data_IF_088350291149
#
_entry.id   IF_088350291149
#
_cell.length_a   1.000
_cell.length_b   1.000
_cell.length_c   1.000
_cell.angle_alpha   90.00
_cell.angle_beta   90.00
_cell.angle_gamma   90.00
#
_symmetry.space_group_name_H-M   'P 1'
#
loop_
_entity.id
_entity.type
_entity.pdbx_description
1 polymer ?
#
# COMPACT_ATOMS: atom_id res chain seq x y z
N UNK A 1 61.80 6.63 30.51
CA UNK A 1 60.42 6.95 30.54
C UNK A 1 59.92 5.42 29.07
N UNK A 2 60.51 5.37 27.99
CA UNK A 2 60.32 4.45 27.01
C UNK A 2 59.67 2.83 27.83
N UNK A 3 60.55 2.65 28.30
CA UNK A 3 60.41 0.85 28.73
C UNK A 3 59.33 0.60 29.79
N UNK A 4 58.93 1.72 30.29
CA UNK A 4 57.46 1.71 30.98
C UNK A 4 56.03 1.23 30.01
N UNK A 5 56.60 2.20 29.10
CA UNK A 5 55.61 1.10 27.83
C UNK A 5 55.22 0.43 26.90
N UNK A 6 56.38 -0.17 27.61
CA UNK A 6 57.05 -1.63 26.91
C UNK A 6 56.67 -2.54 27.57
N UNK A 7 56.01 -2.17 28.54
CA UNK A 7 55.05 -3.32 29.84
C UNK A 7 53.83 -3.70 29.24
N UNK A 8 54.21 -5.15 29.36
CA UNK A 8 53.12 -5.88 28.35
C UNK A 8 51.39 -5.94 29.14
N UNK A 9 51.70 -5.18 30.30
CA UNK A 9 50.20 -5.38 31.17
C UNK A 9 49.92 -3.36 30.78
N UNK A 10 50.81 -3.13 30.79
CA UNK A 10 50.76 -1.49 30.53
C UNK A 10 50.40 -1.26 28.55
N UNK A 11 51.03 -2.02 27.77
CA UNK A 11 50.27 -2.30 26.35
C UNK A 11 48.65 -2.95 26.58
N UNK A 12 48.65 -3.92 26.86
CA UNK A 12 47.36 -4.88 27.39
C UNK A 12 45.97 -3.69 27.47
N UNK A 13 46.45 -2.89 28.44
CA UNK A 13 45.86 -2.05 29.23
C UNK A 13 45.17 -0.81 28.06
N UNK A 14 45.85 -0.11 27.14
CA UNK A 14 46.06 0.83 26.39
C UNK A 14 45.78 0.09 25.14
N UNK A 15 45.87 -0.64 24.80
CA UNK A 15 45.02 -1.76 23.38
C UNK A 15 43.73 -1.94 23.86
N UNK A 16 43.40 -2.33 25.27
CA UNK A 16 42.03 -2.40 25.84
C UNK A 16 41.17 -1.10 25.56
N UNK A 17 41.53 0.09 26.04
CA UNK A 17 41.29 1.50 25.99
C UNK A 17 41.09 1.96 24.63
N UNK A 18 41.75 1.27 22.94
CA UNK A 18 41.96 1.66 22.28
C UNK A 18 42.73 2.71 21.83
N UNK A 19 43.51 2.80 22.73
CA UNK A 19 44.71 3.91 22.42
C UNK A 19 46.34 3.63 21.58
N UNK A 20 45.94 2.85 21.77
CA UNK A 20 47.01 1.59 20.57
C UNK A 20 46.51 0.93 19.82
N UNK A 21 46.50 0.29 18.61
CA UNK A 21 46.63 -0.84 17.94
C UNK A 21 47.48 -2.35 18.23
N UNK A 22 46.82 -3.69 17.46
CA UNK A 22 47.97 -4.70 17.96
C UNK A 22 49.27 -4.47 17.27
N UNK A 23 49.58 -3.31 16.70
CA UNK A 23 50.97 -3.76 16.41
C UNK A 23 51.97 -2.20 17.52
N UNK A 24 51.10 -2.14 18.22
CA UNK A 24 51.75 -0.93 19.15
C UNK A 24 51.42 0.31 19.08
N UNK A 25 51.16 0.89 17.71
CA UNK A 25 51.07 2.36 17.11
C UNK A 25 49.90 3.24 17.97
N UNK A 26 50.16 4.40 18.31
CA UNK A 26 48.88 5.09 18.64
C UNK A 26 47.58 5.23 17.83
N UNK A 27 46.55 5.26 18.38
CA UNK A 27 45.68 5.60 17.24
C UNK A 27 45.41 7.30 17.68
N UNK A 28 44.98 8.27 16.62
CA UNK A 28 44.51 8.65 16.94
C UNK A 28 43.01 9.32 16.64
N UNK A 29 42.49 9.58 18.16
CA UNK A 29 41.11 9.23 17.70
C UNK A 29 40.12 10.48 17.19
N UNK A 30 40.89 11.92 16.75
CA UNK A 30 39.95 12.86 16.19
C UNK A 30 39.84 12.49 14.94
N UNK A 31 41.59 11.66 14.50
CA UNK A 31 41.35 11.24 12.89
C UNK A 31 40.22 10.07 12.61
N UNK A 32 39.89 9.51 13.08
CA UNK A 32 38.89 8.37 13.74
C UNK A 32 37.62 8.60 13.67
N UNK A 33 37.30 10.50 14.49
CA UNK A 33 35.71 10.67 14.47
C UNK A 33 35.31 10.83 13.07
N UNK A 34 35.42 11.62 12.44
CA UNK A 34 34.93 11.67 11.30
C UNK A 34 34.55 10.11 10.48
N UNK A 35 35.15 9.64 10.62
CA UNK A 35 34.55 8.18 10.17
C UNK A 35 33.82 7.43 10.95
N UNK A 36 33.68 7.98 12.10
CA UNK A 36 32.31 7.30 13.02
C UNK A 36 30.91 8.45 12.37
N UNK A 37 31.55 9.56 12.30
CA UNK A 37 30.24 10.52 11.87
C UNK A 37 29.39 9.90 10.34
N UNK A 38 30.69 9.46 9.62
CA UNK A 38 30.24 9.26 8.21
C UNK A 38 29.18 8.27 8.59
N UNK A 39 30.01 6.69 8.64
CA UNK A 39 29.19 5.33 9.89
C UNK A 39 27.75 5.71 10.10
N UNK A 40 27.58 6.87 11.01
CA UNK A 40 26.70 6.57 11.76
C UNK A 40 25.47 8.05 11.12
N UNK A 41 25.97 8.44 10.51
CA UNK A 41 24.54 9.43 9.17
C UNK A 41 24.38 8.54 8.24
N UNK A 42 25.72 7.07 7.61
CA UNK A 42 25.06 6.41 6.85
C UNK A 42 23.86 5.20 7.31
N UNK A 43 24.05 5.02 8.91
CA UNK A 43 22.83 4.01 9.36
C UNK A 43 21.53 4.80 9.30
N UNK A 44 21.74 6.28 9.93
CA UNK A 44 19.96 7.07 10.19
C UNK A 44 19.94 7.21 8.59
N UNK A 45 20.66 6.95 7.54
CA UNK A 45 19.64 7.15 6.21
C UNK A 45 19.18 5.98 5.91
N UNK A 46 19.91 5.02 6.07
CA UNK A 46 19.19 3.36 6.15
C UNK A 46 18.14 3.08 6.70
N UNK A 47 17.95 3.76 7.93
CA UNK A 47 16.96 3.73 8.55
C UNK A 47 15.97 4.01 8.01
N UNK A 48 16.16 5.38 7.82
CA UNK A 48 14.65 5.89 7.18
C UNK A 48 14.53 5.42 5.98
N UNK A 49 15.63 5.08 5.20
CA UNK A 49 14.58 4.30 4.06
C UNK A 49 13.87 3.69 4.02
N UNK A 50 14.52 2.15 5.05
CA UNK A 50 14.12 0.88 5.49
C UNK A 50 12.70 1.35 6.02
N UNK A 51 12.25 2.31 6.84
CA UNK A 51 11.07 2.77 7.26
C UNK A 51 9.86 3.49 6.40
N UNK A 52 10.77 4.07 5.50
CA UNK A 52 9.89 4.59 4.26
C UNK A 52 9.31 3.56 3.14
N UNK A 53 10.41 2.24 2.96
CA UNK A 53 9.56 1.22 2.39
C UNK A 53 8.70 0.49 2.78
N UNK A 54 8.67 0.27 3.72
CA UNK A 54 7.55 -0.65 4.99
C UNK A 54 6.28 0.61 4.86
N UNK A 55 6.38 1.57 5.31
CA UNK A 55 5.15 2.48 4.86
C UNK A 55 4.65 2.33 3.52
N UNK A 56 5.51 2.57 2.77
CA UNK A 56 4.90 2.41 1.35
C UNK A 56 4.45 1.43 0.80
N UNK A 57 4.57 0.31 1.78
CA UNK A 57 4.35 -1.53 0.99
C UNK A 57 2.53 -1.30 1.78
N UNK A 58 2.98 -0.92 3.14
CA UNK A 58 1.45 -0.99 4.07
C UNK A 58 0.63 -0.32 3.45
N UNK A 59 0.62 1.26 2.93
CA UNK A 59 -0.22 1.68 1.74
C UNK A 59 -0.68 1.09 1.02
N UNK A 60 0.32 0.44 0.19
CA UNK A 60 0.15 -0.12 -1.06
C UNK A 60 -1.15 -1.64 -0.66
N UNK A 61 -0.96 -2.29 0.34
CA UNK A 61 -1.50 -3.06 0.79
C UNK A 61 -2.75 -2.30 1.26
N UNK A 62 -2.96 -1.48 1.68
CA UNK A 62 -4.41 -1.11 2.48
C UNK A 62 -5.07 -0.58 1.10
N UNK A 63 -4.22 -0.16 0.26
CA UNK A 63 -4.96 0.43 -1.42
C UNK A 63 -5.69 -0.44 -2.11
N UNK A 64 -5.07 -2.11 -2.09
CA UNK A 64 -5.50 -2.68 -3.21
C UNK A 64 -6.22 -3.23 -2.38
N UNK A 65 -6.32 -4.24 -0.47
CA UNK A 65 -7.16 -4.38 -0.29
C UNK A 65 -9.07 -3.42 -0.38
N UNK A 66 -8.54 -2.13 -0.05
CA UNK A 66 -9.79 -1.25 -0.16
C UNK A 66 -10.24 -1.30 -2.09
N UNK A 67 -9.29 -1.12 -2.69
CA UNK A 67 -9.81 -1.24 -4.21
C UNK A 67 -10.45 -2.86 -4.40
N UNK A 68 -10.15 -4.05 -3.69
CA UNK A 68 -11.03 -5.38 -3.83
C UNK A 68 -12.62 -5.52 -2.93
N UNK A 69 -12.37 -4.99 -2.40
CA UNK A 69 -13.42 -4.27 -1.22
C UNK A 69 -14.65 -3.93 -1.93
N UNK A 70 -14.01 -2.72 -2.72
CA UNK A 70 -14.70 -1.59 -3.20
C UNK A 70 -15.63 -2.41 -4.66
N UNK A 71 -14.42 -3.41 -5.62
CA UNK A 71 -15.20 -3.92 -6.56
C UNK A 71 -16.26 -5.07 -5.82
N UNK A 72 -16.21 -5.80 -5.49
CA UNK A 72 -17.07 -7.17 -4.49
C UNK A 72 -18.19 -6.33 -3.77
N UNK A 73 -18.07 -4.92 -3.74
CA UNK A 73 -19.68 -4.46 -2.97
C UNK A 73 -20.52 -3.75 -4.44
N UNK A 74 -19.53 -3.01 -5.32
CA UNK A 74 -19.81 -3.02 -6.45
C UNK A 74 -20.58 -4.04 -7.44
N UNK A 75 -20.08 -5.54 -7.63
CA UNK A 75 -20.14 -6.32 -8.04
C UNK A 75 -21.75 -6.30 -7.16
N UNK A 76 -22.06 -7.10 -6.14
CA UNK A 76 -22.82 -7.24 -4.87
C UNK A 76 -24.10 -6.33 -5.53
N UNK A 77 -24.04 -5.10 -5.65
CA UNK A 77 -25.41 -3.97 -5.96
C UNK A 77 -25.54 -3.83 -7.31
N UNK A 78 -25.17 -4.05 -8.26
CA UNK A 78 -24.58 -4.71 -9.71
C UNK A 78 -25.98 -5.73 -9.67
N UNK A 79 -25.24 -6.94 -8.98
CA UNK A 79 -26.00 -8.49 -8.88
C UNK A 79 -27.94 -8.14 -8.39
N UNK A 80 -28.13 -7.73 -7.38
CA UNK A 80 -28.79 -7.34 -6.59
C UNK A 80 -30.25 -6.18 -7.25
N UNK A 81 -29.60 -5.42 -8.27
CA UNK A 81 -30.21 -4.36 -9.30
C UNK A 81 -30.63 -5.21 -10.40
N UNK A 82 -29.74 -6.51 -11.43
CA UNK A 82 -30.27 -7.33 -11.93
C UNK A 82 -31.33 -8.24 -11.62
N UNK A 83 -31.33 -8.72 -10.14
CA UNK A 83 -32.38 -9.47 -9.94
C UNK A 83 -33.90 -8.79 -9.75
N UNK A 84 -33.70 -7.74 -9.06
CA UNK A 84 -34.90 -6.58 -9.15
C UNK A 84 -35.33 -6.35 -10.43
N UNK A 85 -35.02 -6.32 -11.38
CA UNK A 85 -35.44 -6.07 -12.65
C UNK A 85 -36.05 -7.37 -13.15
N UNK A 86 -35.00 -8.17 -13.06
CA UNK A 86 -35.57 -9.61 -13.56
C UNK A 86 -37.31 -9.99 -12.88
N UNK A 87 -37.44 -9.67 -11.70
CA UNK A 87 -38.60 -10.09 -10.66
C UNK A 87 -39.37 -9.28 -11.21
N UNK A 88 -39.17 -7.48 -11.56
CA UNK A 88 -40.02 -6.96 -12.03
C UNK A 88 -40.66 -7.10 -13.54
N UNK A 89 -39.56 -7.83 -14.43
CA UNK A 89 -40.35 -8.72 -15.29
C UNK A 89 -40.92 -9.39 -15.60
N UNK A 90 -40.49 -10.63 -14.77
CA UNK A 90 -41.34 -11.89 -14.07
C UNK A 90 -42.94 -11.47 -13.92
N UNK A 91 -43.14 -10.25 -12.68
CA UNK A 91 -43.94 -9.99 -12.45
C UNK A 91 -45.22 -9.31 -12.98
N UNK A 92 -44.23 -8.67 -14.19
CA UNK A 92 -45.18 -7.81 -15.38
C UNK A 92 -45.73 -8.80 -16.61
N UNK A 93 -44.80 -10.07 -16.39
CA UNK A 93 -45.24 -11.27 -17.68
C UNK A 93 -46.27 -11.80 -16.68
N UNK A 94 -46.50 -12.50 -15.97
CA UNK A 94 -47.35 -12.95 -14.70
C UNK A 94 -48.50 -12.01 -14.85
N UNK A 95 -49.19 -10.80 -14.60
CA UNK A 95 -49.80 -9.93 -14.64
C UNK A 95 -50.35 -9.93 -15.66
N UNK A 96 -49.76 -9.87 -16.73
CA UNK A 96 -49.68 -9.71 -18.26
C UNK A 96 -50.95 -10.92 -18.75
N UNK A 97 -49.71 -11.89 -18.71
CA UNK A 97 -50.48 -13.94 -18.75
C UNK A 97 -51.88 -13.75 -18.11
N UNK A 98 -52.13 -13.01 -16.60
CA UNK A 98 -53.18 -13.50 -15.54
C UNK A 98 -54.33 -12.44 -16.10
N UNK A 99 -53.74 -11.38 -16.86
CA UNK A 99 -54.99 -10.70 -17.66
C UNK A 99 -55.60 -10.84 -19.05
N UNK A 100 -54.64 -11.55 -20.15
CA UNK A 100 -54.79 -12.33 -20.79
C UNK A 100 -55.97 -13.56 -20.67
N UNK A 101 -55.66 -14.44 -19.48
CA UNK A 101 -56.84 -15.36 -18.97
C UNK A 101 -57.82 -15.32 -18.50
N UNK A 102 -57.59 -13.76 -18.10
CA UNK A 102 -59.34 -13.39 -18.20
C UNK A 102 -59.67 -12.76 -19.09
N UNK A 103 -59.30 -12.98 -20.17
CA UNK A 103 -59.75 -11.94 -21.21
C UNK A 103 -59.93 -11.13 -21.25
N UNK A 104 -59.31 -9.89 -20.96
CA UNK A 104 -59.32 -8.59 -20.84
C UNK A 104 -58.03 -7.77 -21.67
N UNK A 105 -58.72 -7.52 -22.52
CA UNK A 105 -58.16 -6.28 -23.83
C UNK A 105 -56.91 -5.76 -23.75
N UNK A 106 -56.00 -6.08 -23.83
CA UNK A 106 -54.95 -4.96 -23.51
C UNK A 106 -54.73 -3.68 -25.16
N UNK A 107 -54.68 -2.61 -24.20
CA UNK A 107 -54.39 -1.66 -25.43
C UNK A 107 -52.91 -1.07 -25.10
N UNK A 108 -52.30 -1.31 -26.67
CA UNK A 108 -51.12 -1.64 -26.89
C UNK A 108 -50.03 -0.14 -27.07
N UNK A 109 -49.93 -0.02 -26.06
CA UNK A 109 -48.98 1.32 -25.99
C UNK A 109 -48.01 1.68 -27.24
N UNK A 110 -48.64 2.74 -28.02
CA UNK A 110 -47.49 3.17 -28.77
C UNK A 110 -46.44 4.30 -28.32
N UNK A 111 -45.29 3.16 -28.76
CA UNK A 111 -44.00 4.57 -28.05
C UNK A 111 -43.64 4.94 -29.38
N UNK A 112 -43.63 6.64 -29.25
CA UNK A 112 -43.21 7.59 -29.40
C UNK A 112 -41.63 7.98 -29.12
N UNK A 113 -40.71 7.80 -30.80
CA UNK A 113 -39.23 7.56 -30.71
C UNK A 113 -38.90 9.20 -31.09
N UNK A 114 -38.35 10.11 -29.62
CA UNK A 114 -37.56 11.00 -29.64
C UNK A 114 -36.55 11.00 -30.27
N UNK A 115 -36.59 11.70 -31.83
CA UNK A 115 -35.16 12.40 -32.44
C UNK A 115 -34.25 13.16 -31.56
N UNK A 116 -33.45 12.38 -30.98
CA UNK A 116 -32.48 12.85 -30.81
C UNK A 116 -31.64 13.48 -31.64
N UNK A 117 -31.25 15.20 -31.79
CA UNK A 117 -30.71 16.01 -32.49
C UNK A 117 -29.07 16.36 -31.72
N UNK A 118 -27.81 15.45 -32.35
CA UNK A 118 -26.34 15.79 -31.87
C UNK A 118 -26.47 17.68 -32.13
N UNK A 119 -25.99 18.42 -31.57
CA UNK A 119 -25.30 19.48 -31.72
C UNK A 119 -23.74 19.09 -31.90
N UNK A 120 -22.55 19.15 -32.72
CA UNK A 120 -21.37 19.15 -32.69
C UNK A 120 -21.07 20.51 -32.49
N UNK A 121 -20.28 20.90 -31.74
CA UNK A 121 -19.39 22.12 -31.15
C UNK A 121 -17.69 21.21 -30.74
#
# INVERSE_FOLDING_TARGET
MRHFFENRGVQSHLYRTGQIDKAGRVIDLDLNKSKLMIIEKEFRNAERNESSRQKEEEEMRRRVQLKRHQALDKARKEEKLIRIKEDRKIRQEIVMATREAQGLIVPSVKTKKKKVTMKKK
#
